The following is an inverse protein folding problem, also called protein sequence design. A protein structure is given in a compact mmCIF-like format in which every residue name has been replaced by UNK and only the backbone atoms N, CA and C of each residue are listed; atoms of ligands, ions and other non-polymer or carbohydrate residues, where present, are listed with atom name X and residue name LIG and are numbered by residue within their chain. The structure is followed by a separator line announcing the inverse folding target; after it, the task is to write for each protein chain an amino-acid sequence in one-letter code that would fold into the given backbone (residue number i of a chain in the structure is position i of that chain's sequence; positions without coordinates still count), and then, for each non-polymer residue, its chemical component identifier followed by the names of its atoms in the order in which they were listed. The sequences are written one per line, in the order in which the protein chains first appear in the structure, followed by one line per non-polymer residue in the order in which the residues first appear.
data_IF_593955682810
#
_entry.id   IF_593955682810
#
_cell.length_a   1.000
_cell.length_b   1.000
_cell.length_c   1.000
_cell.angle_alpha   90.00
_cell.angle_beta   90.00
_cell.angle_gamma   90.00
#
_symmetry.space_group_name_H-M   'P 1'
#
loop_
_entity.id
_entity.type
_entity.pdbx_description
1 polymer ?
#
# COMPACT_ATOMS: atom_id res chain seq x y z
N UNK A 1 16.74 47.27 -58.11
CA UNK A 1 17.55 46.42 -57.11
C UNK A 1 17.77 47.13 -55.89
N UNK A 2 16.66 45.97 -55.05
CA UNK A 2 17.05 46.68 -53.53
C UNK A 2 17.55 45.44 -53.21
N UNK A 3 18.56 45.37 -52.41
CA UNK A 3 19.41 44.30 -51.55
C UNK A 3 18.56 44.21 -50.05
N UNK A 4 18.34 43.46 -49.57
CA UNK A 4 17.78 42.65 -48.55
C UNK A 4 18.67 42.26 -47.66
N UNK A 5 18.43 42.51 -46.79
CA UNK A 5 19.18 42.50 -45.42
C UNK A 5 18.72 41.23 -44.65
N UNK A 6 19.46 39.69 -44.57
CA UNK A 6 19.05 38.57 -43.51
C UNK A 6 19.68 39.48 -42.28
N UNK A 7 18.57 38.86 -41.57
CA UNK A 7 18.29 39.31 -40.06
C UNK A 7 17.93 38.09 -40.10
N UNK A 8 18.99 37.18 -39.33
CA UNK A 8 18.56 35.93 -38.54
C UNK A 8 18.45 35.97 -37.29
N UNK A 9 17.26 35.69 -37.02
CA UNK A 9 16.93 35.73 -35.77
C UNK A 9 16.66 34.16 -34.99
N UNK A 10 17.63 33.78 -34.43
CA UNK A 10 17.64 32.72 -33.58
C UNK A 10 17.12 32.77 -32.31
N UNK A 11 15.82 32.35 -32.44
CA UNK A 11 14.79 31.79 -31.08
C UNK A 11 15.18 30.49 -30.39
N UNK A 12 16.21 31.13 -29.85
CA UNK A 12 16.45 30.09 -28.53
C UNK A 12 15.25 30.16 -27.00
N UNK A 13 14.52 28.90 -27.79
CA UNK A 13 13.60 28.62 -26.73
C UNK A 13 14.46 27.91 -25.72
N UNK A 14 14.85 28.88 -24.45
CA UNK A 14 14.56 28.45 -23.32
C UNK A 14 13.67 27.97 -22.66
N UNK A 15 13.00 26.63 -23.08
CA UNK A 15 11.83 25.89 -21.79
C UNK A 15 12.50 26.06 -20.70
N UNK A 16 12.72 26.89 -19.86
CA UNK A 16 12.72 26.66 -18.57
C UNK A 16 11.39 25.60 -17.75
N UNK A 17 11.31 24.80 -17.94
CA UNK A 17 10.35 23.36 -16.84
C UNK A 17 10.85 24.31 -15.21
N UNK A 18 10.25 25.39 -15.01
CA UNK A 18 10.43 25.31 -13.36
C UNK A 18 9.80 23.88 -13.02
N UNK A 19 10.90 23.48 -12.04
CA UNK A 19 10.19 22.48 -11.43
C UNK A 19 9.44 22.72 -10.31
N UNK A 20 8.25 22.16 -10.32
CA UNK A 20 7.25 22.29 -9.22
C UNK A 20 7.49 22.49 -7.76
N UNK A 21 7.39 23.42 -6.98
CA UNK A 21 7.49 23.98 -6.00
C UNK A 21 6.93 23.23 -4.67
N UNK A 22 7.49 22.44 -4.46
CA UNK A 22 7.04 21.43 -3.33
C UNK A 22 6.43 21.83 -2.16
N UNK A 23 5.27 22.21 -1.67
CA UNK A 23 5.11 22.20 -0.18
C UNK A 23 4.87 21.44 0.74
N UNK A 24 5.65 22.22 2.12
CA UNK A 24 6.07 20.87 2.60
C UNK A 24 4.70 21.28 4.10
N UNK A 25 4.28 22.42 4.27
CA UNK A 25 3.18 22.28 5.38
C UNK A 25 4.06 22.26 6.54
N UNK A 26 3.33 22.89 7.61
CA UNK A 26 3.19 22.42 8.96
C UNK A 26 3.79 21.39 9.50
N UNK A 27 4.55 20.83 10.44
CA UNK A 27 4.68 19.65 11.06
C UNK A 27 3.54 18.74 11.41
N UNK A 28 3.56 17.59 11.25
CA UNK A 28 2.39 16.31 11.10
C UNK A 28 2.64 15.59 12.82
N UNK A 29 1.32 15.98 13.11
CA UNK A 29 1.37 15.50 14.73
C UNK A 29 2.08 14.05 14.96
N UNK A 30 2.48 13.51 15.70
CA UNK A 30 2.55 12.23 16.23
C UNK A 30 1.13 11.13 16.32
N UNK A 31 0.75 10.13 15.81
CA UNK A 31 -0.51 9.51 16.25
C UNK A 31 0.43 8.01 17.54
N UNK A 32 -0.97 8.35 18.27
CA UNK A 32 -0.36 7.16 19.30
C UNK A 32 -0.90 5.59 18.93
N UNK A 33 -0.21 4.86 19.84
CA UNK A 33 -0.76 3.52 19.83
C UNK A 33 -1.01 2.84 21.07
N UNK A 34 -1.86 1.87 20.41
CA UNK A 34 -2.40 1.10 22.18
C UNK A 34 -1.32 0.04 22.74
N UNK A 35 -0.40 -0.60 21.53
CA UNK A 35 0.52 -1.10 21.95
C UNK A 35 -0.04 -2.90 22.84
N UNK A 36 -0.79 -3.00 22.80
CA UNK A 36 -1.21 -4.02 22.85
C UNK A 36 -1.47 -5.53 22.02
N UNK A 37 -1.23 -6.84 21.91
CA UNK A 37 -1.34 -8.03 21.61
C UNK A 37 -3.01 -8.40 21.79
N UNK A 38 -3.62 -8.38 20.63
CA UNK A 38 -5.30 -9.02 21.04
C UNK A 38 -5.57 -10.28 20.21
N UNK A 39 -6.54 -10.88 21.11
CA UNK A 39 -7.22 -12.40 20.28
C UNK A 39 -8.52 -12.10 20.72
N UNK A 40 -9.41 -12.51 20.11
CA UNK A 40 -10.82 -13.04 20.04
C UNK A 40 -11.19 -13.86 21.55
N UNK A 41 -12.29 -13.20 22.11
CA UNK A 41 -12.92 -14.16 23.34
C UNK A 41 -12.95 -15.70 23.31
N UNK A 42 -12.71 -16.72 23.94
CA UNK A 42 -12.92 -17.64 23.77
C UNK A 42 -14.75 -17.72 24.27
N UNK A 43 -15.27 -18.99 23.71
CA UNK A 43 -16.61 -18.97 24.40
C UNK A 43 -17.04 -18.84 25.39
N UNK A 44 -16.26 -18.98 26.46
CA UNK A 44 -16.07 -19.43 28.28
C UNK A 44 -15.91 -17.65 28.38
N UNK A 45 -15.06 -16.81 28.12
CA UNK A 45 -14.38 -15.50 28.37
C UNK A 45 -15.33 -14.49 27.58
N UNK A 46 -16.10 -14.50 26.51
CA UNK A 46 -17.54 -14.09 26.20
C UNK A 46 -19.03 -14.18 26.82
N UNK A 47 -18.94 -14.99 27.47
CA UNK A 47 -19.78 -15.34 29.07
C UNK A 47 -20.22 -14.01 29.94
N UNK A 48 -18.80 -13.41 30.36
CA UNK A 48 -18.32 -12.33 31.15
C UNK A 48 -18.59 -10.84 30.13
N UNK A 49 -19.39 -10.89 29.31
CA UNK A 49 -19.74 -9.52 28.07
C UNK A 49 -19.00 -9.63 27.03
N UNK A 50 -18.82 -8.69 25.86
CA UNK A 50 -18.61 -8.51 25.06
C UNK A 50 -17.24 -8.00 25.06
N UNK A 51 -16.13 -7.92 24.40
CA UNK A 51 -14.88 -7.67 24.49
C UNK A 51 -14.06 -8.16 23.73
N UNK A 52 -12.56 -7.81 23.38
CA UNK A 52 -11.64 -8.37 23.28
C UNK A 52 -10.02 -8.82 23.89
N UNK A 53 -9.76 -9.74 23.95
CA UNK A 53 -8.80 -10.35 24.98
C UNK A 53 -6.90 -9.90 24.67
N UNK A 54 -6.56 -9.03 25.71
CA UNK A 54 -5.16 -8.58 25.91
C UNK A 54 -4.44 -9.60 26.00
N UNK A 55 -3.81 -9.96 25.19
CA UNK A 55 -2.38 -11.15 25.31
C UNK A 55 -1.48 -10.86 25.82
N UNK A 56 -0.83 -9.76 25.30
CA UNK A 56 0.59 -9.35 25.33
C UNK A 56 0.15 -7.60 26.15
N UNK A 57 1.53 -6.92 26.50
CA UNK A 57 1.59 -5.73 26.24
C UNK A 57 2.92 -5.48 25.93
N UNK A 58 3.05 -4.25 25.31
CA UNK A 58 4.57 -3.96 24.77
C UNK A 58 4.66 -2.72 25.93
N UNK A 59 6.06 -2.71 26.58
CA UNK A 59 6.90 -1.79 26.93
C UNK A 59 6.62 -0.04 26.56
N UNK A 60 6.75 0.50 27.37
CA UNK A 60 6.51 1.73 27.10
C UNK A 60 5.56 2.43 26.51
N UNK A 61 4.43 2.01 25.89
CA UNK A 61 3.24 2.02 25.18
C UNK A 61 2.13 2.59 25.91
N UNK A 62 1.34 2.74 25.20
CA UNK A 62 -0.53 3.32 25.76
C UNK A 62 -0.36 2.43 26.80
N UNK A 63 -0.96 1.23 26.60
CA UNK A 63 -1.09 -0.05 27.13
C UNK A 63 -0.67 -0.06 28.95
N UNK A 64 0.71 -0.37 28.23
CA UNK A 64 1.57 -0.54 29.43
C UNK A 64 1.30 0.87 30.46
N UNK A 65 1.78 1.87 29.80
CA UNK A 65 1.57 3.53 30.86
C UNK A 65 0.02 3.37 31.27
N UNK A 66 -1.10 3.18 31.19
CA UNK A 66 -2.26 2.77 31.60
C UNK A 66 -2.52 1.83 32.80
N UNK A 67 -1.10 1.03 32.86
CA UNK A 67 -1.37 -0.65 33.74
C UNK A 67 -2.25 -1.66 33.03
N UNK A 68 -2.64 -1.38 32.12
CA UNK A 68 -3.00 -2.40 31.06
C UNK A 68 -2.79 -3.89 31.39
N UNK A 69 -3.15 -4.74 31.34
CA UNK A 69 -2.37 -6.32 31.90
C UNK A 69 -2.94 -7.40 31.03
N UNK A 70 -1.67 -8.35 30.84
CA UNK A 70 -2.07 -9.46 29.84
C UNK A 70 -3.76 -10.32 30.40
N UNK A 71 -4.28 -10.56 29.68
CA UNK A 71 -5.77 -11.38 30.47
C UNK A 71 -6.94 -10.17 30.13
N UNK A 72 -6.48 -9.03 30.36
CA UNK A 72 -7.81 -7.91 30.92
C UNK A 72 -8.16 -8.46 29.55
N UNK A 73 -9.99 -8.20 29.39
CA UNK A 73 -10.81 -7.96 28.58
C UNK A 73 -11.18 -6.59 28.40
N UNK A 74 -10.64 -6.20 26.99
CA UNK A 74 -10.80 -4.52 27.00
C UNK A 74 -12.39 -4.20 26.03
N UNK A 75 -13.53 -3.83 26.44
CA UNK A 75 -14.91 -3.33 26.51
C UNK A 75 -15.24 -2.13 25.50
N UNK A 76 -14.17 -1.18 26.06
CA UNK A 76 -14.58 0.14 25.71
C UNK A 76 -13.06 1.02 25.56
N UNK A 77 -13.31 1.82 24.41
CA UNK A 77 -12.05 2.76 24.10
C UNK A 77 -13.22 4.31 24.26
N UNK A 78 -12.73 4.95 25.00
CA UNK A 78 -13.71 6.22 25.06
C UNK A 78 -14.54 6.40 24.83
N UNK A 79 -15.66 5.78 25.64
CA UNK A 79 -16.94 5.00 25.55
C UNK A 79 -17.38 4.62 24.65
N UNK A 80 -16.76 4.41 23.21
CA UNK A 80 -17.27 3.36 22.48
C UNK A 80 -16.92 1.85 22.98
N UNK A 81 -17.86 0.96 22.43
CA UNK A 81 -18.19 -0.16 22.68
C UNK A 81 -16.87 -0.75 21.64
N UNK A 82 -16.13 -2.20 22.28
CA UNK A 82 -15.38 -2.92 21.58
C UNK A 82 -16.14 -4.27 21.72
N UNK A 83 -16.57 -4.93 20.73
CA UNK A 83 -17.61 -6.26 20.90
C UNK A 83 -16.41 -7.40 20.01
N UNK A 84 -15.28 -6.79 19.16
CA UNK A 84 -14.50 -7.69 18.33
C UNK A 84 -13.42 -6.77 17.96
N UNK A 85 -11.75 -7.66 17.97
CA UNK A 85 -10.70 -7.10 17.82
C UNK A 85 -10.66 -6.07 16.68
N UNK A 86 -11.23 -6.33 15.22
CA UNK A 86 -11.69 -5.29 13.94
C UNK A 86 -11.98 -3.57 14.38
N UNK A 87 -12.82 -3.96 15.34
CA UNK A 87 -13.29 -2.73 16.20
C UNK A 87 -12.17 -1.81 16.94
N UNK A 88 -11.15 -2.25 17.59
CA UNK A 88 -9.82 -1.59 18.13
C UNK A 88 -8.83 -0.20 17.12
N UNK A 89 -8.77 -1.12 16.34
CA UNK A 89 -8.04 -0.19 14.78
C UNK A 89 -8.70 0.94 15.11
N UNK A 90 -9.84 1.31 14.19
CA UNK A 90 -9.96 2.74 13.96
C UNK A 90 -10.15 3.45 14.71
N UNK A 91 -10.59 2.81 16.59
CA UNK A 91 -10.74 3.95 17.43
C UNK A 91 -9.57 4.39 17.94
N UNK A 92 -8.23 3.42 18.21
CA UNK A 92 -7.21 3.94 18.34
C UNK A 92 -6.34 4.99 17.12
N UNK A 93 -6.38 4.79 15.66
CA UNK A 93 -5.73 5.62 14.61
C UNK A 93 -6.40 7.05 15.09
N UNK A 94 -7.20 7.08 16.12
CA UNK A 94 -7.58 8.86 16.09
C UNK A 94 -6.44 9.27 17.02
N UNK A 95 -5.90 8.68 17.81
CA UNK A 95 -5.14 9.46 18.67
C UNK A 95 -4.15 9.63 18.23
N UNK A 96 -4.00 11.00 18.95
CA UNK A 96 -2.55 11.62 18.63
C UNK A 96 -1.86 11.44 20.09
N UNK A 97 -0.66 11.61 20.04
CA UNK A 97 0.24 11.60 21.20
C UNK A 97 0.07 12.84 22.04
N UNK A 98 0.10 12.20 23.48
CA UNK A 98 -0.53 12.72 24.47
C UNK A 98 -1.58 13.09 24.74
N UNK A 99 -2.65 12.94 23.50
CA UNK A 99 -4.13 12.58 24.06
C UNK A 99 -4.65 12.13 25.38
N UNK A 100 -5.76 13.04 26.28
CA UNK A 100 -6.00 11.54 27.20
C UNK A 100 -7.01 10.76 26.66
N UNK A 101 -6.54 9.42 26.50
CA UNK A 101 -7.76 7.88 26.33
C UNK A 101 -7.93 7.34 27.67
N UNK A 102 -8.97 6.96 27.76
CA UNK A 102 -9.90 6.46 28.73
C UNK A 102 -10.06 4.72 28.18
N UNK A 103 -10.20 3.54 28.83
CA UNK A 103 -9.99 2.17 28.98
C UNK A 103 -10.69 1.60 29.57
N UNK A 104 -11.93 0.98 29.39
CA UNK A 104 -12.83 0.16 30.68
C UNK A 104 -11.79 -0.92 30.25
N UNK A 105 -11.68 -2.25 31.20
CA UNK A 105 -11.22 -3.25 30.65
C UNK A 105 -12.22 -4.23 32.01
N UNK A 106 -12.51 -5.55 31.47
CA UNK A 106 -12.50 -6.28 32.51
C UNK A 106 -11.37 -7.27 33.20
N UNK A 107 -10.79 -6.60 34.19
CA UNK A 107 -9.74 -7.57 34.77
C UNK A 107 -9.71 -8.42 36.11
N UNK A 108 -10.27 -9.80 35.97
CA UNK A 108 -10.62 -11.16 36.88
C UNK A 108 -12.37 -11.22 37.11
N UNK A 109 -12.81 -10.29 36.13
CA UNK A 109 -13.99 -10.46 36.18
C UNK A 109 -14.61 -9.29 37.48
N UNK A 110 -13.98 -8.03 37.23
CA UNK A 110 -14.32 -7.33 37.99
C UNK A 110 -13.85 -5.82 37.13
N UNK A 111 -14.77 -4.92 36.52
CA UNK A 111 -14.60 -3.69 35.56
C UNK A 111 -13.42 -2.67 36.37
N UNK A 112 -12.50 -2.34 35.70
CA UNK A 112 -11.42 -1.78 35.41
C UNK A 112 -11.91 -0.67 34.71
N UNK A 113 -11.59 0.94 35.02
CA UNK A 113 -11.49 1.91 34.42
C UNK A 113 -10.04 3.02 34.08
N UNK A 114 -9.56 2.93 33.03
CA UNK A 114 -7.79 3.53 33.35
C UNK A 114 -8.16 4.73 32.18
N UNK A 115 -7.56 5.97 32.77
CA UNK A 115 -7.55 7.19 31.91
C UNK A 115 -6.16 7.44 31.63
N UNK A 116 -5.61 8.12 31.01
CA UNK A 116 -3.97 9.15 30.71
C UNK A 116 -3.99 9.31 29.13
N UNK A 117 -2.51 9.40 29.47
CA UNK A 117 -1.86 9.90 27.81
C UNK A 117 -1.88 8.54 27.05
N UNK A 118 -2.11 9.02 25.84
CA UNK A 118 -1.45 8.02 25.01
C UNK A 118 -0.20 8.57 24.51
N UNK A 119 0.45 7.04 24.42
CA UNK A 119 1.72 7.32 24.07
C UNK A 119 2.04 7.08 21.97
N UNK A 120 3.16 8.50 22.13
CA UNK A 120 3.00 7.72 20.53
C UNK A 120 4.19 6.76 19.70
N UNK A 121 3.18 6.40 18.69
CA UNK A 121 4.70 5.39 17.49
C UNK A 121 5.55 5.84 17.88
N UNK A 122 6.59 4.67 18.52
CA UNK A 122 7.86 4.82 18.29
C UNK A 122 8.41 5.32 16.53
N UNK A 123 9.60 6.29 17.11
CA UNK A 123 10.19 6.53 15.56
C UNK A 123 10.75 5.32 15.59
N UNK A 124 11.37 5.29 13.93
CA UNK A 124 12.70 3.78 13.41
C UNK A 124 13.73 4.48 13.88
N UNK A 125 14.89 3.81 14.02
CA UNK A 125 15.87 4.36 15.06
C UNK A 125 16.99 4.42 14.07
N UNK A 126 18.04 5.11 14.31
CA UNK A 126 19.04 5.68 13.26
C UNK A 126 20.19 3.89 13.66
N UNK A 127 20.95 3.36 12.84
CA UNK A 127 21.93 2.80 13.18
C UNK A 127 23.02 3.36 12.48
N UNK A 128 24.15 2.30 12.40
CA UNK A 128 25.71 2.42 12.01
C UNK A 128 25.56 2.16 10.01
N UNK A 129 24.60 1.51 10.04
CA UNK A 129 24.40 1.56 7.69
C UNK A 129 23.47 3.12 7.69
N UNK A 130 22.39 3.87 8.38
CA UNK A 130 21.88 4.68 7.91
C UNK A 130 21.08 5.31 9.26
N UNK A 131 20.89 6.97 8.61
CA UNK A 131 19.73 7.77 9.31
C UNK A 131 18.48 7.81 8.57
N UNK A 132 17.15 7.65 9.93
CA UNK A 132 15.96 7.99 10.23
C UNK A 132 15.34 9.56 9.84
N UNK A 133 14.61 9.62 8.06
CA UNK A 133 14.24 11.04 8.23
C UNK A 133 12.89 11.34 7.74
N UNK A 134 12.23 11.53 8.61
CA UNK A 134 10.90 12.10 8.58
C UNK A 134 10.30 13.58 8.20
N UNK A 135 9.98 13.30 6.80
CA UNK A 135 9.55 14.36 6.44
C UNK A 135 7.74 14.24 6.14
N UNK A 136 7.58 15.40 4.83
CA UNK A 136 6.09 15.29 4.63
C UNK A 136 6.18 16.42 3.36
N UNK A 137 4.93 16.27 2.73
CA UNK A 137 4.59 17.17 1.41
C UNK A 137 3.27 17.50 1.74
N UNK A 138 2.40 18.48 1.07
CA UNK A 138 1.30 18.45 1.07
C UNK A 138 0.88 18.32 -0.26
N UNK A 139 -0.14 16.93 -0.74
CA UNK A 139 -1.01 16.94 -1.95
C UNK A 139 -2.56 16.80 -1.48
N UNK A 140 -2.70 17.59 -2.06
CA UNK A 140 -4.23 18.27 -2.21
C UNK A 140 -5.18 18.73 -1.02
N UNK A 141 -4.12 19.40 -0.28
CA UNK A 141 -4.23 20.41 0.67
C UNK A 141 -3.92 19.36 2.35
N UNK A 142 -3.88 18.21 1.89
CA UNK A 142 -3.50 17.44 3.01
C UNK A 142 -1.76 17.56 3.26
N UNK A 143 -1.14 17.08 4.60
CA UNK A 143 0.11 16.92 4.79
C UNK A 143 0.35 15.35 4.39
N UNK A 144 0.74 14.96 4.14
CA UNK A 144 1.46 13.50 3.83
C UNK A 144 2.73 13.55 4.39
N UNK A 145 2.95 11.94 4.99
CA UNK A 145 4.17 11.67 6.02
C UNK A 145 5.62 10.99 4.77
N UNK A 146 6.33 11.47 4.79
CA UNK A 146 7.53 10.80 3.70
C UNK A 146 7.95 10.21 4.87
N UNK A 147 9.34 9.16 4.79
CA UNK A 147 9.70 8.53 5.57
C UNK A 147 10.63 7.95 4.85
N UNK A 148 12.44 8.28 5.44
CA UNK A 148 13.42 8.47 4.24
C UNK A 148 14.59 7.59 5.08
N UNK A 149 14.69 6.88 4.83
CA UNK A 149 16.37 5.68 5.11
C UNK A 149 17.19 6.82 4.01
N UNK A 150 18.68 6.79 4.87
CA UNK A 150 19.60 7.83 4.29
C UNK A 150 20.83 6.86 4.41
N UNK A 151 21.77 6.49 3.72
CA UNK A 151 22.89 5.51 4.14
C UNK A 151 23.75 6.78 4.88
N UNK A 152 24.48 6.44 5.72
CA UNK A 152 25.71 6.78 6.24
C UNK A 152 26.65 6.86 5.22
N UNK A 153 27.60 8.59 5.19
CA UNK A 153 29.02 8.33 4.14
C UNK A 153 28.39 9.83 3.21
N UNK A 154 28.84 9.69 1.89
CA UNK A 154 29.42 11.31 1.08
C UNK A 154 28.03 10.44 -0.08
N UNK A 155 27.17 10.84 -0.36
CA UNK A 155 26.07 10.99 -1.89
C UNK A 155 26.87 11.67 -3.31
N UNK A 156 25.97 11.86 -3.59
CA UNK A 156 24.37 11.58 -3.82
C UNK A 156 24.44 9.98 -4.29
N UNK A 157 22.78 9.61 -3.54
CA UNK A 157 23.07 7.88 -3.43
C UNK A 157 21.97 7.28 -4.65
N UNK A 158 21.75 5.90 -5.07
CA UNK A 158 20.42 5.98 -5.49
C UNK A 158 19.18 5.66 -4.81
N UNK A 159 18.05 5.31 -4.84
CA UNK A 159 17.00 5.52 -4.89
C UNK A 159 15.94 4.56 -4.90
N UNK A 160 15.00 3.75 -3.82
CA UNK A 160 14.64 3.32 -4.10
C UNK A 160 13.21 3.60 -3.05
N UNK A 161 12.17 3.76 -4.13
CA UNK A 161 10.78 4.35 -3.29
C UNK A 161 9.66 3.51 -3.61
N UNK A 162 8.78 3.23 -2.73
CA UNK A 162 8.17 2.33 -2.14
C UNK A 162 6.70 2.67 -2.24
N UNK A 163 6.24 1.94 -3.56
CA UNK A 163 4.66 2.21 -3.62
C UNK A 163 3.63 0.78 -2.99
N UNK A 164 3.44 0.78 -2.04
CA UNK A 164 2.48 -0.45 -1.15
C UNK A 164 1.30 -1.19 -1.89
N UNK A 165 0.88 -1.89 -1.83
CA UNK A 165 -0.31 -2.24 -2.16
C UNK A 165 -1.55 -1.84 -1.28
N UNK A 166 -3.05 -2.94 -1.22
CA UNK A 166 -3.85 -2.28 -0.78
C UNK A 166 -4.00 -2.67 0.66
N UNK A 167 -4.18 -1.79 1.48
CA UNK A 167 -4.83 -1.87 3.15
C UNK A 167 -4.34 -0.72 3.94
N UNK A 168 -5.30 -0.47 4.84
CA UNK A 168 -4.47 0.12 5.69
C UNK A 168 -3.83 -0.31 6.82
N UNK A 169 -2.65 0.68 6.62
CA UNK A 169 -1.36 0.38 7.51
C UNK A 169 -0.43 1.38 7.67
N UNK A 170 0.43 1.74 8.21
CA UNK A 170 1.56 2.61 8.34
C UNK A 170 2.74 1.93 8.28
N UNK A 171 3.43 2.79 7.10
CA UNK A 171 4.83 1.92 7.06
C UNK A 171 5.68 2.40 7.64
N UNK A 172 5.71 3.45 8.91
CA UNK A 172 6.49 3.57 10.08
C UNK A 172 6.73 2.50 10.95
N UNK A 173 8.09 1.98 10.86
CA UNK A 173 8.39 1.15 12.32
C UNK A 173 9.40 0.66 11.70
N UNK A 174 10.29 -0.41 12.43
CA UNK A 174 11.75 -0.64 12.38
C UNK A 174 11.62 -1.87 11.17
N UNK A 175 12.23 -2.59 10.31
CA UNK A 175 11.82 -3.07 9.12
C UNK A 175 11.36 -4.19 9.84
N UNK A 176 11.79 -5.07 10.78
CA UNK A 176 11.32 -6.13 11.17
C UNK A 176 9.59 -6.47 11.35
N UNK A 177 9.08 -4.93 12.08
CA UNK A 177 7.92 -5.30 12.08
C UNK A 177 6.89 -4.28 11.18
N UNK A 178 7.30 -4.27 9.53
CA UNK A 178 6.47 -3.30 8.37
C UNK A 178 6.67 -4.18 7.84
N UNK A 179 5.19 -3.89 6.93
CA UNK A 179 4.80 -4.67 5.70
C UNK A 179 5.57 -5.25 4.64
N UNK A 180 6.59 -4.73 4.84
CA UNK A 180 7.81 -4.40 3.39
C UNK A 180 9.16 -4.37 3.94
N UNK A 181 9.62 -4.17 5.27
CA UNK A 181 10.85 -3.94 5.81
C UNK A 181 11.84 -5.30 5.48
N UNK A 182 11.18 -6.56 5.53
CA UNK A 182 11.92 -7.67 5.41
C UNK A 182 12.66 -7.12 3.38
N UNK A 183 12.11 -6.79 2.50
CA UNK A 183 12.78 -6.49 1.53
C UNK A 183 13.74 -5.35 1.55
N UNK A 184 12.38 -3.55 2.12
CA UNK A 184 13.48 -2.80 2.04
C UNK A 184 14.95 -2.62 2.77
N UNK A 185 14.82 -3.60 4.58
CA UNK A 185 15.95 -3.38 4.77
C UNK A 185 17.48 -3.81 4.13
N UNK A 186 17.04 -4.21 3.19
CA UNK A 186 18.71 -4.94 2.44
C UNK A 186 18.88 -3.38 1.34
N UNK A 187 17.71 -2.72 1.01
CA UNK A 187 18.35 -1.67 0.12
C UNK A 187 18.76 -1.03 1.23
N UNK A 188 18.41 -0.18 2.31
CA UNK A 188 18.89 0.71 3.40
C UNK A 188 20.12 0.59 3.99
N UNK A 189 19.94 -0.97 4.05
CA UNK A 189 21.82 -1.00 4.61
C UNK A 189 22.84 -1.00 3.18
N UNK A 190 22.46 -1.39 2.28
CA UNK A 190 23.22 -1.55 1.16
C UNK A 190 23.68 -0.28 0.26
N UNK A 191 23.41 1.24 0.84
CA UNK A 191 23.76 1.98 0.09
C UNK A 191 22.89 3.06 -0.66
N UNK A 192 21.20 2.49 -0.19
CA UNK A 192 20.38 3.23 -1.48
C UNK A 192 19.33 4.07 -0.12
N UNK A 193 19.08 5.34 -0.63
CA UNK A 193 17.98 5.71 0.26
C UNK A 193 16.82 5.26 -0.04
N UNK A 194 16.06 4.96 1.16
CA UNK A 194 14.74 4.27 0.77
C UNK A 194 13.64 5.18 1.36
N UNK A 195 12.32 5.57 0.39
CA UNK A 195 11.67 6.32 0.31
C UNK A 195 10.43 5.19 0.57
N UNK A 196 9.61 5.92 1.49
CA UNK A 196 8.31 5.21 2.22
C UNK A 196 7.08 6.30 2.50
N UNK A 197 5.91 6.50 1.89
CA UNK A 197 5.02 7.41 1.95
C UNK A 197 3.73 7.00 2.93
N UNK A 198 3.13 7.26 4.04
CA UNK A 198 2.22 6.75 4.50
C UNK A 198 1.10 7.36 3.57
N UNK A 199 0.17 6.63 3.31
CA UNK A 199 -1.47 7.17 2.47
C UNK A 199 -1.48 7.76 3.19
N UNK A 200 -3.05 8.46 2.58
CA UNK A 200 -3.15 9.87 3.03
C UNK A 200 -4.37 8.87 3.53
N UNK A 201 -4.52 9.61 5.55
CA UNK A 201 -5.18 9.27 6.72
C UNK A 201 -4.94 8.00 7.42
N UNK A 202 -3.44 7.54 6.78
CA UNK A 202 -2.73 6.47 7.35
C UNK A 202 -1.65 6.50 8.15
N UNK A 203 -0.93 6.18 8.93
CA UNK A 203 0.02 6.66 10.11
C UNK A 203 0.10 7.97 10.46
N UNK A 204 0.93 8.78 10.24
CA UNK A 204 0.69 10.35 10.64
C UNK A 204 -0.03 11.30 9.61
N UNK A 205 -0.05 10.61 8.68
CA UNK A 205 -0.56 11.28 7.35
C UNK A 205 -2.17 11.77 7.68
N UNK A 206 -2.20 13.25 7.10
CA UNK A 206 -3.36 13.83 6.87
C UNK A 206 -4.39 13.00 5.77
N UNK A 207 -5.69 13.49 5.83
CA UNK A 207 -6.85 12.21 5.20
C UNK A 207 -8.15 12.05 5.17
N UNK A 208 -8.69 11.36 4.32
CA UNK A 208 -9.70 10.48 5.00
C UNK A 208 -9.91 9.25 5.52
N UNK A 209 -10.67 8.62 6.50
CA UNK A 209 -10.68 7.26 6.86
C UNK A 209 -10.48 6.19 5.40
N UNK A 210 -9.76 5.51 5.59
CA UNK A 210 -9.10 4.54 4.33
C UNK A 210 -10.40 4.25 3.83
N UNK A 211 -11.51 3.75 4.48
CA UNK A 211 -12.60 3.70 3.50
C UNK A 211 -13.51 4.64 3.03
N UNK A 212 -13.14 5.96 2.71
CA UNK A 212 -13.19 7.14 2.12
C UNK A 212 -12.12 7.58 1.63
N UNK A 213 -10.43 7.04 1.14
CA UNK A 213 -9.55 6.80 0.33
C UNK A 213 -9.90 7.11 -1.18
N UNK A 214 -9.95 7.89 -2.05
CA UNK A 214 -10.13 7.67 -3.53
C UNK A 214 -8.49 7.38 -4.02
N UNK A 215 -9.04 7.00 -5.39
CA UNK A 215 -7.40 6.25 -6.39
C UNK A 215 -6.62 7.58 -6.35
N UNK A 216 -7.31 8.79 -6.74
CA UNK A 216 -6.15 9.63 -7.55
C UNK A 216 -5.71 10.80 -6.61
N UNK A 217 -6.83 10.38 -4.53
CA UNK A 217 -5.52 11.28 -3.39
C UNK A 217 -4.55 10.15 -3.59
N UNK A 218 -4.83 9.25 -3.34
CA UNK A 218 -3.19 8.15 -3.05
C UNK A 218 -1.94 8.64 -4.00
N UNK A 219 -2.79 8.43 -5.37
CA UNK A 219 -1.95 8.34 -6.45
C UNK A 219 -0.98 9.87 -6.10
N UNK A 220 -1.57 10.77 -5.95
CA UNK A 220 -1.00 12.40 -5.71
C UNK A 220 -0.23 12.33 -4.16
N UNK A 221 -0.53 11.82 -3.58
CA UNK A 221 0.91 11.64 -2.31
C UNK A 221 1.95 11.01 -2.94
N UNK A 222 1.47 9.87 -3.82
CA UNK A 222 3.21 9.27 -4.14
C UNK A 222 3.84 10.74 -5.24
N UNK A 223 3.27 10.99 -6.30
CA UNK A 223 3.46 11.98 -7.36
C UNK A 223 4.90 13.08 -6.24
N UNK A 224 3.55 13.33 -5.30
CA UNK A 224 4.56 14.66 -4.31
C UNK A 224 5.42 14.41 -3.26
N UNK A 225 5.57 13.29 -2.92
CA UNK A 225 6.39 12.39 -2.23
C UNK A 225 7.47 12.34 -3.37
N UNK A 226 7.36 11.78 -4.46
CA UNK A 226 8.53 11.14 -5.45
C UNK A 226 9.33 12.86 -5.96
N UNK A 227 8.19 13.86 -5.75
CA UNK A 227 9.07 15.69 -6.41
C UNK A 227 9.87 16.03 -5.19
N UNK A 228 9.35 15.99 -3.35
CA UNK A 228 10.26 15.78 -2.88
C UNK A 228 11.53 15.30 -2.69
N UNK A 229 11.49 13.55 -3.02
CA UNK A 229 12.89 13.44 -2.97
C UNK A 229 13.63 13.57 -3.73
N UNK A 230 13.16 14.01 -5.08
CA UNK A 230 14.05 15.03 -6.34
C UNK A 230 14.86 16.05 -5.60
N UNK A 231 14.61 16.54 -5.27
CA UNK A 231 14.64 17.72 -4.76
C UNK A 231 15.81 17.94 -3.54
N UNK A 232 15.92 16.38 -2.60
CA UNK A 232 17.09 15.99 -1.31
C UNK A 232 18.26 16.22 -2.15
N UNK A 233 19.05 16.90 -1.89
CA UNK A 233 20.52 16.67 -2.25
C UNK A 233 21.24 15.34 -2.36
N UNK A 234 20.66 14.57 -1.15
CA UNK A 234 21.37 13.11 -0.82
C UNK A 234 21.21 12.21 -2.42
N UNK A 235 20.17 12.29 -2.78
CA UNK A 235 19.55 12.16 -4.03
C UNK A 235 20.20 11.94 -5.27
N UNK A 236 20.54 10.82 -5.80
CA UNK A 236 21.06 10.99 -7.09
C UNK A 236 19.67 10.72 -8.12
N UNK A 237 19.11 11.99 -8.90
CA UNK A 237 17.83 12.06 -9.22
C UNK A 237 17.82 10.97 -11.15
N UNK A 238 19.03 10.76 -11.54
CA UNK A 238 18.97 10.10 -12.20
C UNK A 238 18.79 8.34 -11.98
N UNK A 239 19.19 8.06 -11.03
CA UNK A 239 19.23 6.64 -10.22
C UNK A 239 18.09 6.53 -9.12
N UNK A 240 16.79 6.82 -9.74
CA UNK A 240 15.34 6.53 -8.74
C UNK A 240 14.57 5.58 -9.16
N UNK A 241 14.66 4.30 -8.69
CA UNK A 241 13.84 3.70 -9.02
C UNK A 241 12.40 3.33 -7.98
N UNK A 242 11.31 2.79 -8.62
CA UNK A 242 10.41 3.11 -7.45
C UNK A 242 9.90 1.21 -7.70
N UNK A 243 9.72 1.01 -6.37
CA UNK A 243 9.09 -0.61 -6.27
C UNK A 243 8.05 -0.57 -6.12
N UNK A 244 6.74 -1.29 -6.79
CA UNK A 244 5.10 -1.18 -7.04
C UNK A 244 4.96 -2.54 -6.38
N UNK A 245 4.36 -2.81 -5.24
CA UNK A 245 3.87 -4.17 -4.85
C UNK A 245 2.18 -3.84 -5.01
N UNK A 246 1.56 -5.31 -5.79
CA UNK A 246 0.40 -5.16 -5.64
C UNK A 246 -0.23 -3.62 -6.51
N UNK A 247 -1.11 -3.12 -5.88
CA UNK A 247 -1.66 -1.81 -6.28
C UNK A 247 -0.63 -0.66 -6.93
N UNK A 248 0.75 -1.02 -6.01
CA UNK A 248 1.83 0.24 -6.73
C UNK A 248 2.10 -0.17 -8.25
N UNK A 249 1.62 -1.43 -9.32
CA UNK A 249 1.94 -1.33 -10.58
C UNK A 249 0.44 -0.58 -11.18
N UNK A 250 -0.29 -0.32 -10.30
CA UNK A 250 -1.61 0.45 -11.07
C UNK A 250 -1.16 1.76 -11.11
N UNK A 251 -0.50 2.23 -9.87
CA UNK A 251 0.13 3.85 -9.35
C UNK A 251 1.43 4.28 -10.36
N UNK A 252 2.60 3.06 -9.96
CA UNK A 252 3.55 3.23 -10.86
C UNK A 252 3.84 4.10 -11.91
N UNK A 253 3.47 3.32 -13.05
CA UNK A 253 3.68 4.02 -14.53
C UNK A 253 3.32 5.48 -14.48
N UNK A 254 1.58 5.81 -13.88
CA UNK A 254 0.96 6.86 -13.97
C UNK A 254 1.92 8.40 -12.99
N UNK A 255 2.42 7.30 -11.86
CA UNK A 255 3.53 8.07 -11.26
C UNK A 255 5.04 8.56 -12.46
N UNK A 256 5.27 7.82 -13.01
CA UNK A 256 6.62 7.65 -13.53
C UNK A 256 5.82 8.47 -14.75
N UNK A 257 5.12 8.34 -15.44
CA UNK A 257 4.38 9.23 -16.83
C UNK A 257 4.29 11.08 -16.65
N UNK A 258 4.29 11.09 -15.00
CA UNK A 258 4.05 12.43 -14.61
C UNK A 258 5.57 13.05 -14.10
N UNK A 259 6.48 12.23 -13.28
CA UNK A 259 7.91 11.97 -13.01
C UNK A 259 8.64 11.29 -13.65
N UNK A 260 9.14 11.25 -14.20
CA UNK A 260 10.03 10.29 -15.11
C UNK A 260 11.19 9.62 -13.67
N UNK A 261 11.06 8.22 -13.76
CA UNK A 261 12.20 7.16 -13.16
C UNK A 261 13.31 6.67 -13.67
N UNK A 262 13.94 6.25 -13.47
CA UNK A 262 14.79 5.40 -14.42
C UNK A 262 14.64 3.63 -14.09
N UNK A 263 13.99 3.47 -13.19
CA UNK A 263 13.35 2.03 -12.74
C UNK A 263 12.32 1.97 -12.00
N UNK A 264 11.23 1.11 -12.72
CA UNK A 264 10.13 0.76 -12.08
C UNK A 264 10.08 -0.86 -12.08
N UNK A 265 10.38 -1.05 -10.44
CA UNK A 265 10.21 -2.75 -10.72
C UNK A 265 8.71 -3.30 -9.95
N UNK A 266 7.72 -3.89 -10.65
CA UNK A 266 6.45 -4.28 -9.44
C UNK A 266 6.51 -6.05 -9.30
N UNK A 267 5.70 -6.21 -8.58
CA UNK A 267 5.66 -7.88 -8.13
C UNK A 267 3.80 -7.99 -8.06
N UNK A 268 3.41 -8.43 -8.04
CA UNK A 268 1.80 -9.38 -8.06
C UNK A 268 0.92 -8.19 -8.29
N UNK A 269 1.01 -7.95 -9.38
CA UNK A 269 0.19 -6.43 -9.92
C UNK A 269 -0.60 -7.06 -11.21
N UNK A 270 -1.39 -5.78 -11.63
CA UNK A 270 -2.20 -5.58 -13.40
C UNK A 270 -1.70 -4.82 -14.10
N UNK A 271 -2.16 -5.02 -15.16
CA UNK A 271 -1.99 -4.11 -16.27
C UNK A 271 -3.21 -3.70 -17.28
N UNK A 272 -4.50 -5.18 -17.42
CA UNK A 272 -5.46 -4.87 -18.01
C UNK A 272 -6.30 -4.06 -16.76
N UNK A 273 -7.81 -3.68 -17.40
CA UNK A 273 -8.80 -3.47 -15.95
C UNK A 273 -9.18 -3.67 -15.20
N UNK A 274 -9.09 -3.17 -14.26
CA UNK A 274 -9.55 -3.49 -12.90
C UNK A 274 -10.96 -4.90 -12.58
N UNK A 275 -11.67 -4.25 -14.00
CA UNK A 275 -12.69 -5.52 -14.19
C UNK A 275 -12.72 -6.95 -14.81
N UNK A 276 -11.55 -7.11 -15.38
CA UNK A 276 -11.03 -7.89 -15.77
C UNK A 276 -10.05 -9.00 -14.51
N UNK A 277 -9.12 -7.98 -14.03
CA UNK A 277 -8.39 -8.50 -13.09
C UNK A 277 -9.41 -8.86 -11.79
N UNK A 278 -10.72 -8.48 -11.59
CA UNK A 278 -11.37 -9.21 -10.51
C UNK A 278 -11.71 -10.18 -11.34
N UNK A 279 -12.42 -10.61 -12.75
CA UNK A 279 -13.42 -11.79 -13.08
C UNK A 279 -11.84 -12.82 -13.05
N UNK A 280 -10.77 -12.67 -13.33
CA UNK A 280 -9.95 -14.05 -13.78
C UNK A 280 -9.91 -14.35 -12.33
N UNK A 281 -9.19 -13.16 -11.34
CA UNK A 281 -8.80 -13.63 -9.99
C UNK A 281 -9.80 -14.40 -9.08
N UNK A 282 -11.05 -13.67 -9.03
CA UNK A 282 -12.37 -14.84 -8.58
C UNK A 282 -12.01 -15.67 -9.27
N UNK A 283 -12.56 -15.80 -10.35
CA UNK A 283 -12.19 -17.48 -11.03
C UNK A 283 -11.22 -18.80 -10.36
N UNK A 284 -10.29 -18.08 -10.76
CA UNK A 284 -8.76 -18.58 -9.78
C UNK A 284 -9.04 -19.04 -8.44
N UNK A 285 -9.67 -18.28 -7.58
CA UNK A 285 -9.56 -18.68 -6.49
C UNK A 285 -11.02 -19.26 -6.08
N UNK A 286 -11.80 -18.83 -6.64
CA UNK A 286 -13.06 -19.90 -6.89
C UNK A 286 -12.65 -21.53 -6.86
N UNK A 287 -12.14 -21.76 -7.64
CA UNK A 287 -11.21 -23.36 -8.66
C UNK A 287 -10.36 -23.47 -7.44
N UNK A 288 -9.62 -23.13 -6.51
CA UNK A 288 -8.43 -23.23 -5.78
C UNK A 288 -9.29 -23.57 -4.32
N UNK A 289 -10.58 -22.99 -4.37
CA UNK A 289 -11.05 -23.09 -3.05
C UNK A 289 -11.82 -24.59 -2.86
N UNK A 290 -11.91 -24.76 -4.40
CA UNK A 290 -12.56 -26.44 -4.83
C UNK A 290 -13.75 -26.31 -5.41
N UNK A 291 -14.50 -24.94 -5.83
CA UNK A 291 -15.73 -25.19 -7.05
C UNK A 291 -15.12 -25.93 -8.04
N UNK A 292 -16.34 -26.64 -8.21
CA UNK A 292 -16.64 -26.60 -9.97
C UNK A 292 -16.31 -25.88 -11.01
N UNK A 293 -16.00 -26.04 -11.81
CA UNK A 293 -15.94 -25.41 -13.43
C UNK A 293 -17.29 -24.77 -13.53
N UNK A 294 -18.40 -25.60 -13.45
CA UNK A 294 -19.74 -25.62 -13.64
C UNK A 294 -20.21 -23.93 -12.56
N UNK A 295 -19.98 -24.84 -11.87
CA UNK A 295 -20.26 -23.66 -10.46
C UNK A 295 -19.26 -22.05 -10.23
N UNK A 296 -18.20 -21.98 -10.82
CA UNK A 296 -17.65 -20.98 -11.17
C UNK A 296 -18.15 -20.19 -12.40
N UNK A 297 -18.53 -21.25 -13.42
CA UNK A 297 -18.46 -19.99 -14.16
C UNK A 297 -19.97 -19.89 -14.38
N UNK A 298 -20.91 -20.46 -13.32
CA UNK A 298 -22.36 -19.75 -13.24
C UNK A 298 -22.60 -18.29 -11.86
N UNK A 299 -21.28 -18.32 -11.25
CA UNK A 299 -20.78 -17.36 -10.35
C UNK A 299 -20.13 -16.27 -11.10
N UNK A 300 -19.44 -16.48 -12.17
CA UNK A 300 -18.30 -15.25 -12.65
C UNK A 300 -19.55 -14.77 -13.36
N UNK A 301 -20.49 -14.94 -14.10
CA UNK A 301 -21.46 -14.18 -14.97
C UNK A 301 -22.44 -13.74 -14.12
N UNK A 302 -22.60 -13.79 -12.90
CA UNK A 302 -23.08 -12.83 -12.51
C UNK A 302 -22.38 -11.80 -11.78
N UNK A 303 -21.16 -12.33 -11.17
CA UNK A 303 -20.09 -11.38 -10.86
C UNK A 303 -19.83 -10.65 -12.01
N UNK A 304 -19.35 -10.37 -13.52
CA UNK A 304 -19.37 -9.44 -14.38
C UNK A 304 -20.69 -8.40 -14.81
N UNK A 305 -21.85 -8.93 -14.14
CA UNK A 305 -22.92 -7.86 -13.93
C UNK A 305 -22.86 -6.86 -12.56
N UNK A 306 -22.01 -7.08 -11.62
CA UNK A 306 -22.67 -6.84 -10.25
C UNK A 306 -21.32 -5.51 -10.63
N UNK A 307 -19.79 -6.37 -10.96
CA UNK A 307 -18.76 -5.70 -11.08
C UNK A 307 -18.92 -4.60 -12.58
N UNK A 308 -19.55 -4.55 -13.31
CA UNK A 308 -19.79 -3.56 -14.43
C UNK A 308 -20.73 -2.39 -13.60
N UNK A 309 -22.07 -2.90 -13.08
CA UNK A 309 -22.56 -1.93 -12.40
C UNK A 309 -22.05 -0.94 -11.56
N UNK A 310 -20.97 -2.11 -10.58
CA UNK A 310 -20.15 -1.05 -9.40
C UNK A 310 -19.53 -0.12 -9.68
N UNK A 311 -18.75 -0.59 -10.44
CA UNK A 311 -17.06 -0.03 -10.76
C UNK A 311 -16.89 0.82 -12.02
N UNK A 312 -18.12 0.27 -13.23
CA UNK A 312 -17.73 0.78 -14.35
C UNK A 312 -18.57 1.91 -15.08
N UNK A 313 -20.10 1.83 -14.00
CA UNK A 313 -21.36 2.33 -14.53
C UNK A 313 -21.08 3.26 -12.96
N UNK A 314 -20.53 3.12 -12.07
CA UNK A 314 -20.88 3.98 -10.74
C UNK A 314 -21.41 3.59 -9.72
N UNK A 315 -22.54 2.75 -10.07
CA UNK A 315 -23.67 2.69 -9.08
C UNK A 315 -23.64 2.63 -7.34
N UNK A 316 -24.46 2.72 -6.32
CA UNK A 316 -24.44 2.19 -5.10
C UNK A 316 -24.99 0.60 -4.96
N UNK A 317 -24.19 -0.06 -3.96
CA UNK A 317 -25.11 -1.52 -4.21
C UNK A 317 -26.45 -1.00 -3.91
N UNK A 318 -26.64 -0.13 -3.14
CA UNK A 318 -28.56 -0.21 -3.37
C UNK A 318 -29.34 -0.10 -4.25
N UNK A 319 -28.44 0.64 -5.57
CA UNK A 319 -29.18 1.42 -6.51
C UNK A 319 -28.93 0.00 -7.63
N UNK A 320 -27.90 -0.82 -7.33
CA UNK A 320 -27.55 -1.88 -7.80
C UNK A 320 -28.88 -2.92 -7.77
N UNK A 321 -29.01 -3.13 -6.39
CA UNK A 321 -29.97 -4.69 -5.76
C UNK A 321 -31.53 -3.68 -6.14
N UNK A 322 -32.10 -2.31 -6.25
CA UNK A 322 -32.89 -2.47 -6.87
C UNK A 322 -33.06 -2.44 -7.97
N UNK A 323 -32.27 -1.76 -9.06
CA UNK A 323 -31.98 -2.08 -10.67
C UNK A 323 -32.53 -3.39 -10.99
N UNK A 324 -31.39 -4.37 -10.12
CA UNK A 324 -31.45 -5.59 -10.30
C UNK A 324 -31.67 -7.02 -8.94
N UNK A 325 -32.70 -6.62 -8.55
CA UNK A 325 -32.99 -7.76 -7.34
C UNK A 325 -32.26 -8.90 -7.25
N UNK A 326 -32.39 -9.80 -8.55
CA UNK A 326 -31.29 -10.84 -8.68
C UNK A 326 -30.22 -11.12 -8.07
N UNK A 327 -29.79 -9.87 -7.84
CA UNK A 327 -27.67 -9.46 -7.92
C UNK A 327 -27.61 -9.56 -6.41
N UNK A 328 -28.78 -9.59 -5.98
CA UNK A 328 -28.79 -8.96 -4.63
C UNK A 328 -27.54 -9.57 -3.36
N UNK A 329 -27.66 -11.12 -3.54
CA UNK A 329 -26.50 -12.10 -2.74
C UNK A 329 -25.37 -11.80 -3.40
N UNK A 330 -25.03 -11.75 -4.49
CA UNK A 330 -23.66 -11.09 -5.15
C UNK A 330 -23.11 -9.75 -5.31
N UNK A 331 -23.73 -8.86 -5.08
CA UNK A 331 -23.57 -7.65 -4.26
C UNK A 331 -23.16 -7.41 -3.36
N UNK A 332 -24.24 -7.99 -2.34
CA UNK A 332 -23.90 -8.38 -0.41
C UNK A 332 -22.67 -9.36 -0.45
N UNK A 333 -22.62 -10.09 -0.78
CA UNK A 333 -21.21 -11.09 -1.28
C UNK A 333 -19.94 -10.88 -1.48
N UNK A 334 -20.13 -9.60 -2.46
CA UNK A 334 -19.29 -8.27 -3.28
C UNK A 334 -18.57 -7.31 -1.85
N UNK A 335 -19.68 -6.35 -1.66
CA UNK A 335 -19.70 -5.19 -0.65
C UNK A 335 -20.59 -5.45 0.33
N UNK A 336 -19.76 -6.61 1.53
CA UNK A 336 -20.81 -6.61 2.97
C UNK A 336 -21.46 -5.49 3.44
N UNK A 337 -20.12 -4.45 3.64
CA UNK A 337 -20.96 -3.34 4.30
C UNK A 337 -21.49 -2.22 3.64
N UNK A 338 -22.12 -2.33 2.19
CA UNK A 338 -22.84 -1.69 1.52
C UNK A 338 -21.44 -0.62 1.04
N UNK A 339 -20.41 -0.55 1.48
CA UNK A 339 -19.25 0.85 1.23
C UNK A 339 -18.52 0.19 0.94
N UNK A 340 -17.64 -1.00 0.81
CA UNK A 340 -16.06 -0.99 0.49
C UNK A 340 -15.66 -2.44 -0.24
N UNK A 341 -14.71 -2.24 -1.17
CA UNK A 341 -13.76 -3.52 -1.76
C UNK A 341 -13.19 -3.96 -1.61
N UNK A 342 -12.40 -5.07 -0.49
CA UNK A 342 -11.04 -5.18 -0.18
C UNK A 342 -10.73 -3.80 0.97
N UNK A 343 -11.53 -3.63 1.61
CA UNK A 343 -11.17 -2.79 3.00
C UNK A 343 -11.26 -1.30 2.67
N UNK A 344 -11.47 -0.59 1.20
CA UNK A 344 -11.17 0.26 0.64
C UNK A 344 -12.15 0.74 -0.03
N UNK A 345 -13.09 1.97 0.15
CA UNK A 345 -14.26 2.47 -0.06
C UNK A 345 -14.21 2.72 -2.30
N UNK A 346 -16.06 2.05 -2.43
CA UNK A 346 -15.96 1.68 -4.09
C UNK A 346 -15.44 2.94 -4.52
N UNK A 347 -15.72 4.33 -4.42
CA UNK A 347 -15.58 5.38 -5.29
C UNK A 347 -13.94 4.93 -6.19
N UNK A 348 -13.01 4.41 -4.65
CA UNK A 348 -11.34 4.37 -5.23
C UNK A 348 -10.98 3.19 -6.58
N UNK A 349 -12.11 1.98 -6.50
CA UNK A 349 -12.18 1.40 -7.44
C UNK A 349 -12.91 1.77 -9.34
N UNK A 350 -13.84 2.74 -8.80
CA UNK A 350 -14.78 3.49 -10.21
C UNK A 350 -14.02 4.14 -10.56
N UNK A 351 -12.91 4.76 -9.52
CA UNK A 351 -12.10 5.56 -10.20
C UNK A 351 -10.77 5.02 -11.02
N UNK A 352 -10.23 3.89 -10.43
CA UNK A 352 -9.60 2.71 -11.27
C UNK A 352 -9.88 2.05 -12.30
N UNK A 353 -11.10 0.93 -12.43
CA UNK A 353 -11.91 0.86 -13.50
C UNK A 353 -11.41 2.15 -15.13
N UNK A 354 -11.63 3.18 -15.11
CA UNK A 354 -11.81 4.15 -15.89
C UNK A 354 -10.32 4.29 -16.10
N UNK A 355 -9.37 3.80 -15.39
CA UNK A 355 -7.41 4.09 -16.03
C UNK A 355 -7.67 2.96 -17.36
N UNK A 356 -7.01 3.72 -17.81
CA UNK A 356 -6.45 2.78 -19.31
C UNK A 356 -5.13 2.17 -18.87
N UNK A 357 -5.08 1.31 -17.90
CA UNK A 357 -3.58 0.82 -17.67
C UNK A 357 -2.71 0.56 -18.35
N UNK A 358 -3.19 -0.25 -19.50
CA UNK A 358 -2.54 -0.81 -20.30
C UNK A 358 -1.73 0.54 -21.62
N UNK A 359 -2.40 1.54 -21.23
CA UNK A 359 -1.94 2.74 -22.19
C UNK A 359 -0.76 3.18 -21.08
N UNK A 360 -1.49 3.39 -19.81
CA UNK A 360 -0.14 3.49 -18.76
C UNK A 360 1.32 3.20 -18.64
N UNK A 361 1.37 1.74 -19.10
CA UNK A 361 2.38 0.76 -19.24
C UNK A 361 3.07 1.21 -20.44
N UNK A 362 2.54 1.36 -21.30
CA UNK A 362 3.51 1.40 -23.13
C UNK A 362 3.61 3.12 -22.84
N UNK A 363 3.25 4.37 -22.38
CA UNK A 363 3.76 5.40 -21.79
C UNK A 363 4.88 5.64 -20.71
N UNK A 364 5.10 4.37 -20.09
CA UNK A 364 6.03 4.39 -18.96
C UNK A 364 7.57 5.07 -19.37
N UNK A 365 8.28 5.56 -19.01
CA UNK A 365 9.50 6.59 -19.18
C UNK A 365 10.57 5.36 -18.88
N UNK A 366 10.36 4.48 -17.54
CA UNK A 366 11.54 3.89 -16.91
C UNK A 366 11.81 2.79 -17.82
N UNK A 367 13.24 2.08 -17.19
CA UNK A 367 13.23 0.55 -17.41
C UNK A 367 12.32 -0.02 -16.56
N UNK A 368 11.78 -0.92 -16.95
CA UNK A 368 11.03 -2.24 -15.89
C UNK A 368 10.79 -3.83 -16.05
N UNK A 369 10.88 -3.72 -14.79
CA UNK A 369 11.14 -5.36 -14.87
C UNK A 369 9.51 -5.57 -13.95
N UNK A 370 8.52 -6.95 -14.64
CA UNK A 370 7.51 -6.84 -14.47
C UNK A 370 7.85 -8.47 -13.55
N UNK A 371 7.17 -8.57 -12.16
CA UNK A 371 7.59 -10.29 -11.30
C UNK A 371 6.32 -10.51 -10.79
N UNK A 372 6.27 -11.32 -11.35
CA UNK A 372 4.90 -12.27 -10.53
C UNK A 372 5.42 -13.56 -9.62
N UNK A 373 5.07 -14.30 -8.66
CA UNK A 373 5.11 -15.13 -7.92
C UNK A 373 4.44 -16.22 -8.27
N UNK A 374 5.40 -17.40 -8.60
CA UNK A 374 4.72 -18.75 -8.99
C UNK A 374 3.47 -19.06 -8.39
N UNK A 375 3.42 -18.84 -6.96
CA UNK A 375 2.23 -19.13 -6.24
C UNK A 375 1.23 -17.74 -5.57
N UNK A 376 1.25 -17.03 -6.13
CA UNK A 376 0.43 -16.10 -5.95
C UNK A 376 -0.80 -16.37 -6.53
N UNK A 377 -1.70 -16.35 -5.35
CA UNK A 377 -3.30 -16.55 -5.80
C UNK A 377 -4.24 -15.41 -5.39
N UNK A 378 -3.47 -14.39 -5.28
CA UNK A 378 -4.02 -12.87 -5.77
C UNK A 378 -4.46 -12.63 -7.06
N UNK A 379 -3.05 -13.00 -7.63
CA UNK A 379 -2.53 -11.94 -9.20
C UNK A 379 -2.22 -13.24 -9.74
N UNK A 380 -3.09 -12.58 -11.14
CA UNK A 380 -2.53 -13.78 -12.50
C UNK A 380 -1.78 -13.49 -12.85
N UNK A 381 -0.70 -14.69 -13.75
CA UNK A 381 0.89 -14.44 -14.32
C UNK A 381 0.35 -13.75 -15.53
N UNK A 382 -0.71 -13.62 -15.99
CA UNK A 382 -0.99 -12.95 -17.54
C UNK A 382 -0.72 -11.68 -17.32
N UNK A 383 -0.99 -10.77 -16.52
CA UNK A 383 -0.97 -9.45 -16.72
C UNK A 383 0.53 -8.91 -16.33
N UNK A 384 1.21 -9.60 -16.09
CA UNK A 384 2.72 -9.74 -15.56
C UNK A 384 3.66 -9.69 -17.16
N UNK A 385 3.23 -10.83 -17.42
CA UNK A 385 3.47 -10.98 -19.22
C UNK A 385 3.54 -9.84 -19.80
N UNK A 386 1.77 -9.60 -19.84
CA UNK A 386 1.56 -8.40 -20.24
C UNK A 386 2.08 -7.02 -20.28
N UNK A 387 2.54 -6.72 -18.99
CA UNK A 387 3.38 -5.61 -18.50
C UNK A 387 4.86 -5.53 -19.55
N UNK A 388 5.17 -6.53 -20.07
CA UNK A 388 6.58 -6.84 -20.01
C UNK A 388 6.83 -6.74 -21.92
N UNK A 389 5.26 -6.94 -22.17
CA UNK A 389 5.22 -6.64 -23.79
C UNK A 389 4.78 -5.42 -24.16
N UNK A 390 3.70 -5.19 -23.54
CA UNK A 390 2.76 -3.52 -23.77
C UNK A 390 4.67 -2.20 -24.02
N UNK A 391 5.26 -2.70 -22.50
CA UNK A 391 6.13 -1.75 -22.56
C UNK A 391 7.13 -1.78 -23.93
N UNK A 392 7.67 -3.47 -24.16
CA UNK A 392 8.39 -3.82 -25.18
C UNK A 392 8.54 -3.32 -26.71
N UNK A 393 6.61 -3.39 -26.61
CA UNK A 393 6.08 -3.09 -28.23
C UNK A 393 6.30 -1.76 -28.43
N UNK A 394 6.37 -0.46 -27.53
CA UNK A 394 6.65 0.90 -28.00
C UNK A 394 7.98 0.87 -27.46
N UNK A 395 8.65 0.61 -26.60
CA UNK A 395 10.16 0.84 -26.46
C UNK A 395 11.11 -0.31 -26.31
N UNK A 396 10.95 -1.15 -27.44
CA UNK A 396 12.11 -2.91 -27.15
C UNK A 396 13.33 -2.88 -26.23
N UNK A 397 13.19 -3.53 -25.62
CA UNK A 397 14.07 -4.05 -24.75
C UNK A 397 14.21 -2.88 -23.58
N UNK A 398 13.12 -2.63 -23.30
CA UNK A 398 12.71 -1.72 -21.99
C UNK A 398 12.25 -2.57 -21.21
N UNK A 399 11.84 -3.46 -20.98
CA UNK A 399 11.31 -4.42 -20.08
C UNK A 399 11.73 -5.63 -19.90
N UNK A 400 11.66 -6.49 -18.85
CA UNK A 400 11.58 -7.87 -18.80
C UNK A 400 10.76 -8.64 -17.55
N UNK A 401 10.07 -9.58 -17.75
CA UNK A 401 9.50 -10.24 -17.01
C UNK A 401 9.97 -11.54 -16.49
N UNK A 402 9.72 -11.88 -14.97
CA UNK A 402 10.58 -12.63 -14.66
C UNK A 402 9.85 -13.27 -13.35
N UNK A 403 9.62 -14.76 -13.93
CA UNK A 403 8.49 -15.62 -12.65
C UNK A 403 9.74 -15.83 -11.62
N UNK A 404 9.21 -15.84 -10.46
CA UNK A 404 10.00 -16.28 -9.01
C UNK A 404 9.38 -17.48 -8.54
N UNK A 405 10.06 -18.60 -8.85
CA UNK A 405 9.33 -19.77 -8.04
C UNK A 405 9.51 -19.75 -6.68
N UNK A 406 8.51 -20.38 -6.16
CA UNK A 406 8.11 -20.83 -4.45
C UNK A 406 8.04 -19.53 -4.24
N UNK A 407 7.10 -18.71 -4.83
CA UNK A 407 7.11 -17.48 -4.00
C UNK A 407 5.29 -17.26 -4.04
N UNK A 408 4.74 -16.42 -2.67
CA UNK A 408 3.44 -15.88 -2.60
C UNK A 408 3.48 -14.29 -3.29
N UNK A 409 2.08 -14.45 -2.75
CA UNK A 409 1.62 -12.66 -3.23
C UNK A 409 2.39 -11.64 -1.96
N UNK A 410 3.03 -12.26 -1.36
CA UNK A 410 3.60 -11.50 0.11
C UNK A 410 4.91 -11.47 -0.07
N UNK A 411 5.79 -12.03 -0.69
CA UNK A 411 6.89 -12.76 -1.40
C UNK A 411 7.71 -13.97 -0.21
N UNK A 412 6.61 -14.71 0.48
CA UNK A 412 7.09 -15.56 1.25
C UNK A 412 6.81 -17.06 0.33
N UNK A 413 8.03 -18.01 0.70
CA UNK A 413 8.24 -19.28 0.36
C UNK A 413 6.69 -19.89 0.66
N UNK A 414 6.03 -20.30 -0.66
CA UNK A 414 5.04 -21.63 -0.46
C UNK A 414 4.97 -22.57 -1.93
N UNK A 415 4.53 -24.05 -1.46
CA UNK A 415 4.77 -24.55 -2.39
C UNK A 415 3.98 -25.02 -3.23
N UNK A 416 2.76 -24.43 -3.41
CA UNK A 416 1.88 -24.20 -4.61
C UNK A 416 0.70 -23.00 -4.35
N UNK A 417 -0.04 -22.30 -5.48
CA UNK A 417 -0.93 -21.43 -4.90
C UNK A 417 -2.14 -21.48 -3.96
N UNK A 418 -2.30 -22.94 -3.61
CA UNK A 418 -3.38 -23.53 -2.91
C UNK A 418 -2.88 -23.41 -1.34
N UNK A 419 -1.56 -23.80 -1.18
CA UNK A 419 -0.42 -23.26 0.28
C UNK A 419 -0.68 -22.40 0.40
N UNK A 420 -0.07 -21.09 -0.77
CA UNK A 420 -0.34 -19.81 -0.54
C UNK A 420 -1.47 -19.93 0.07
N UNK A 421 -2.84 -19.34 -0.59
CA UNK A 421 -4.08 -19.52 0.21
C UNK A 421 -3.94 -19.77 1.32
N UNK A 422 -3.92 -20.88 1.80
CA UNK A 422 -4.03 -21.42 2.91
C UNK A 422 -3.11 -20.86 4.00
N UNK A 423 -2.41 -20.17 4.02
CA UNK A 423 -1.21 -19.60 4.39
C UNK A 423 -1.28 -18.07 4.75
N UNK A 424 -2.35 -17.87 3.71
CA UNK A 424 -2.66 -15.93 3.69
C UNK A 424 -2.90 -15.20 5.05
N UNK A 425 -2.01 -14.26 5.89
CA UNK A 425 -2.10 -13.27 6.51
C UNK A 425 -2.32 -14.39 7.72
N UNK A 426 -1.55 -15.64 7.67
CA UNK A 426 -0.85 -16.25 9.04
C UNK A 426 0.80 -16.27 9.26
N UNK A 427 1.13 -16.01 10.52
CA UNK A 427 2.14 -15.79 10.78
C UNK A 427 3.14 -17.15 10.15
N UNK A 428 4.03 -17.24 10.01
CA UNK A 428 5.42 -18.34 10.44
C UNK A 428 5.81 -18.70 8.48
N UNK A 429 5.41 -17.92 7.83
CA UNK A 429 6.07 -18.00 6.00
C UNK A 429 7.43 -17.61 6.40
N UNK A 430 8.27 -18.19 5.83
CA UNK A 430 9.81 -17.91 5.91
C UNK A 430 9.61 -17.00 4.19
N UNK A 431 10.04 -15.51 4.61
CA UNK A 431 10.69 -14.89 3.52
C UNK A 431 11.19 -15.55 1.99
N UNK A 432 11.12 -15.83 1.01
CA UNK A 432 11.73 -15.62 0.04
C UNK A 432 12.38 -15.14 -0.52
N UNK A 433 13.84 -15.57 -0.72
CA UNK A 433 15.08 -14.49 -0.71
C UNK A 433 15.01 -13.75 -2.14
N UNK A 434 14.69 -14.69 -3.27
CA UNK A 434 14.66 -14.51 -4.43
C UNK A 434 14.31 -13.16 -4.69
N UNK A 435 13.00 -12.12 -4.00
CA UNK A 435 12.36 -11.30 -4.44
C UNK A 435 13.65 -9.95 -4.61
N UNK A 436 14.39 -9.92 -3.42
CA UNK A 436 15.64 -8.69 -3.00
C UNK A 436 16.62 -9.41 -3.93
N UNK A 437 17.03 -10.74 -4.31
CA UNK A 437 18.39 -10.93 -5.00
C UNK A 437 18.31 -10.31 -6.40
N UNK A 438 16.75 -10.88 -7.06
CA UNK A 438 16.32 -9.86 -8.60
C UNK A 438 15.86 -8.95 -8.64
N UNK A 439 15.18 -8.10 -7.42
CA UNK A 439 15.59 -6.68 -7.69
C UNK A 439 16.73 -6.04 -7.18
N UNK A 440 17.63 -6.56 -6.46
CA UNK A 440 18.90 -6.00 -6.26
C UNK A 440 19.94 -6.25 -7.95
N UNK A 441 19.64 -7.47 -8.08
CA UNK A 441 20.10 -7.60 -9.84
C UNK A 441 19.97 -6.65 -10.85
N UNK A 442 18.71 -6.47 -10.55
CA UNK A 442 17.80 -5.28 -12.00
C UNK A 442 17.70 -3.97 -11.54
N UNK A 443 18.56 -3.70 -10.12
CA UNK A 443 18.89 -1.73 -9.89
C UNK A 443 19.95 -1.51 -9.60
N UNK A 444 20.85 -3.00 -9.61
CA UNK A 444 22.27 -2.29 -9.99
C UNK A 444 22.65 -2.28 -11.18
N UNK A 445 22.12 -3.10 -12.12
CA UNK A 445 22.39 -2.42 -13.81
C UNK A 445 21.40 -1.52 -13.88
N UNK A 446 20.60 -0.75 -13.54
CA UNK A 446 19.34 -0.03 -14.31
C UNK A 446 19.81 1.35 -13.59
N UNK A 447 19.98 1.50 -11.78
CA UNK A 447 20.22 3.04 -11.32
C UNK A 447 21.71 2.74 -10.36
N UNK A 448 22.92 2.91 -11.16
CA UNK A 448 23.92 2.90 -10.17
C UNK A 448 24.24 3.47 -9.44
N UNK A 449 25.22 2.87 -8.17
CA UNK A 449 25.68 3.85 -7.22
C UNK A 449 26.67 4.04 -8.07
N UNK A 450 27.10 6.10 -7.48
CA UNK A 450 27.80 6.68 -7.46
C UNK A 450 28.93 5.94 -7.89
#
# INVERSE_FOLDING_TARGET
MRTALALTLSLATTSFLFAQEVKLGAPLPRKAVLGASLADLTPAEAASGPGVKILAVSPGLTAAGLNIQPGDILQTINGKKVAARGEVAPLVRTWVSGANVTLKVLRAGKPVVVTGPAVERPKMKDTDAYTVQYGQVESLGKRIRVITTVPKGTGPFPTVMLIGGIGAYSIDGEFAATAYGNVLESFAKTGYVVVRVDKPGQGDSEGPAYTDLGFDQEMDAYLQALRLTKQNPVVNKNAIAIFGHSMGGSFGPLVAEKEPVAALAVYGTLARSWSEYVLENTRRQDMLAGATGGQTDQSIKQLYRVVNYLFEEGLSPAEVIKRKPDLKEYVNAMVPDGKTYSGVGLPFFQALAKKNLAAAWEKCPAQVLSIYGENDFISGRVDHELIAELVNKVRPGSAEFKLLPASDHGFFQTTSPADSMAKWGRPGAALNPAIIETLRAFFERTIKKA
#
